data_IF_072261079462
#
_entry.id   IF_072261079462
#
_cell.length_a   1.000
_cell.length_b   1.000
_cell.length_c   1.000
_cell.angle_alpha   90.00
_cell.angle_beta   90.00
_cell.angle_gamma   90.00
#
_symmetry.space_group_name_H-M   'P 1'
#
loop_
_entity.id
_entity.type
_entity.pdbx_description
1 polymer ?
#
# COMPACT_ATOMS: atom_id res chain seq x y z
N UNK A 1 5.18 10.37 12.85
CA UNK A 1 6.28 10.31 11.79
C UNK A 1 6.81 8.86 11.34
N UNK A 2 6.68 8.17 10.41
CA UNK A 2 7.06 6.70 10.28
C UNK A 2 8.62 7.05 9.90
N UNK A 3 9.47 6.74 10.35
CA UNK A 3 10.99 7.02 10.27
C UNK A 3 11.44 5.69 9.64
N UNK A 4 12.87 5.86 8.87
CA UNK A 4 13.51 4.65 8.57
C UNK A 4 14.01 3.95 9.39
N UNK A 5 14.70 4.79 10.87
CA UNK A 5 14.66 3.62 11.73
C UNK A 5 13.98 2.71 12.41
N UNK A 6 12.66 3.01 12.43
CA UNK A 6 11.59 2.28 12.78
C UNK A 6 11.12 1.36 12.03
N UNK A 7 11.61 1.43 10.71
CA UNK A 7 11.09 0.35 9.30
C UNK A 7 12.40 -0.83 9.70
N UNK A 8 13.20 -0.08 9.80
CA UNK A 8 14.97 -1.04 10.18
C UNK A 8 14.50 -1.90 11.25
N UNK A 9 13.94 -1.32 12.00
CA UNK A 9 13.96 -2.71 13.08
C UNK A 9 13.07 -3.22 13.03
N UNK A 10 11.74 -3.36 12.39
CA UNK A 10 10.89 -4.39 11.80
C UNK A 10 11.33 -5.20 10.40
N UNK A 11 12.73 -4.48 10.19
CA UNK A 11 13.36 -5.36 8.92
C UNK A 11 12.44 -4.86 7.94
N UNK A 12 11.31 -4.13 8.00
CA UNK A 12 11.03 -3.56 7.15
C UNK A 12 11.77 -3.09 5.71
N UNK A 13 12.48 -3.19 4.49
CA UNK A 13 12.94 -3.46 3.43
C UNK A 13 12.15 -2.19 2.30
N UNK A 14 12.44 -0.92 1.75
CA UNK A 14 11.90 -0.10 1.25
C UNK A 14 12.07 -0.71 -0.57
N UNK A 15 10.69 -0.85 -1.36
CA UNK A 15 10.59 -1.36 -2.54
C UNK A 15 10.73 -0.14 -3.30
N UNK A 16 10.22 1.47 -3.24
CA UNK A 16 10.58 2.57 -3.64
C UNK A 16 12.17 2.46 -4.49
N UNK A 17 12.79 2.26 -5.44
CA UNK A 17 13.75 3.10 -5.64
C UNK A 17 14.01 4.51 -5.47
N UNK A 18 15.54 4.87 -4.79
CA UNK A 18 15.92 6.15 -4.99
C UNK A 18 16.19 6.76 -6.83
N UNK A 19 15.61 8.13 -6.34
CA UNK A 19 16.14 8.65 -7.42
C UNK A 19 17.52 9.11 -7.41
N UNK A 20 17.72 9.22 -9.13
CA UNK A 20 19.42 9.54 -9.40
C UNK A 20 20.59 10.52 -8.15
N UNK A 21 19.35 11.34 -7.86
CA UNK A 21 19.90 12.52 -7.37
C UNK A 21 20.13 11.76 -5.78
N UNK A 22 19.18 11.24 -5.12
CA UNK A 22 19.54 10.60 -3.66
C UNK A 22 20.69 9.94 -3.03
N UNK A 23 21.04 10.15 -2.34
CA UNK A 23 21.88 9.54 -1.69
C UNK A 23 21.96 8.26 -1.55
N UNK A 24 21.00 7.54 -1.35
CA UNK A 24 20.59 5.96 -1.69
C UNK A 24 20.67 5.61 -2.52
N UNK A 25 20.59 6.03 -3.87
CA UNK A 25 20.62 5.63 -5.14
C UNK A 25 22.51 5.37 -5.67
N UNK A 26 23.35 5.88 -4.97
CA UNK A 26 24.92 4.80 -4.95
C UNK A 26 25.14 4.30 -3.96
N UNK A 27 24.60 3.82 -2.74
CA UNK A 27 24.55 3.21 -1.33
C UNK A 27 24.39 1.22 -2.28
N UNK A 28 25.19 0.68 -2.17
CA UNK A 28 25.75 -0.46 -2.89
C UNK A 28 24.73 -1.94 -2.02
N UNK A 29 24.22 -1.28 -0.41
CA UNK A 29 23.77 -1.76 0.08
C UNK A 29 22.32 -2.17 0.09
N UNK A 30 21.75 -0.78 -0.83
CA UNK A 30 20.27 -0.91 -0.90
C UNK A 30 20.34 -1.54 -2.73
N UNK A 31 20.02 -2.64 -2.63
CA UNK A 31 19.15 -3.76 -3.72
C UNK A 31 17.74 -3.40 -3.89
N UNK A 32 18.07 -2.66 -5.20
CA UNK A 32 16.24 -2.70 -5.35
C UNK A 32 15.73 -3.87 -6.24
N UNK A 33 14.80 -4.01 -5.57
CA UNK A 33 14.24 -5.80 -6.35
C UNK A 33 13.21 -4.70 -6.93
N UNK A 34 12.57 -5.35 -8.29
CA UNK A 34 12.16 -4.85 -9.53
C UNK A 34 11.18 -5.78 -9.46
N UNK A 35 11.10 -6.83 -8.78
CA UNK A 35 9.89 -8.02 -9.12
C UNK A 35 9.11 -7.50 -8.00
N UNK A 36 9.10 -7.42 -6.52
CA UNK A 36 8.96 -7.01 -5.88
C UNK A 36 7.85 -5.05 -6.05
N UNK A 37 8.66 -4.42 -6.60
CA UNK A 37 8.27 -3.32 -6.92
C UNK A 37 6.93 -2.98 -7.94
N UNK A 38 7.38 -4.10 -8.78
CA UNK A 38 6.08 -4.15 -9.68
C UNK A 38 4.84 -5.15 -9.03
N UNK A 39 5.58 -6.03 -8.64
CA UNK A 39 3.93 -7.34 -7.58
C UNK A 39 3.11 -6.03 -6.77
N UNK A 40 3.81 -4.74 -6.21
CA UNK A 40 3.57 -3.64 -5.70
C UNK A 40 2.16 -3.19 -6.49
N UNK A 41 2.03 -3.23 -7.18
CA UNK A 41 0.78 -2.86 -8.54
C UNK A 41 -0.62 -3.61 -8.23
N UNK A 42 -0.35 -4.68 -7.61
CA UNK A 42 -1.40 -5.69 -7.06
C UNK A 42 -2.21 -4.88 -6.18
N UNK A 43 -1.56 -4.55 -4.86
CA UNK A 43 -1.77 -3.81 -4.07
C UNK A 43 -1.88 -2.28 -4.41
N UNK A 44 -1.54 -1.65 -5.47
CA UNK A 44 -1.95 -0.34 -5.43
C UNK A 44 -3.41 -0.48 -6.41
N UNK A 45 -3.79 -1.11 -7.49
CA UNK A 45 -5.28 -1.30 -7.92
C UNK A 45 -6.10 -2.03 -6.97
N UNK A 46 -6.04 -2.88 -6.29
CA UNK A 46 -7.08 -3.05 -5.07
C UNK A 46 -7.00 -1.54 -4.26
N UNK A 47 -6.27 -1.17 -4.10
CA UNK A 47 -6.73 0.17 -2.94
C UNK A 47 -7.58 1.34 -4.37
N UNK A 48 -7.08 1.62 -5.39
CA UNK A 48 -7.20 2.02 -6.74
C UNK A 48 -9.24 1.77 -6.68
N UNK A 49 -9.11 0.49 -6.44
CA UNK A 49 -10.68 0.14 -6.68
C UNK A 49 -11.60 0.61 -4.90
N UNK A 50 -11.12 -0.10 -4.00
CA UNK A 50 -11.58 0.67 -3.02
C UNK A 50 -12.04 2.15 -2.94
N UNK A 51 -10.89 2.65 -3.39
CA UNK A 51 -11.27 4.45 -2.62
C UNK A 51 -11.83 5.15 -4.29
N UNK A 52 -12.38 3.95 -5.62
CA UNK A 52 -13.56 4.17 -6.18
C UNK A 52 -15.03 4.31 -5.78
N UNK A 53 -14.76 3.73 -4.14
CA UNK A 53 -16.43 3.98 -3.21
C UNK A 53 -15.62 5.19 -2.49
N UNK A 54 -16.55 6.13 -2.82
CA UNK A 54 -16.65 7.49 -1.99
C UNK A 54 -16.41 7.36 -0.70
N UNK A 55 -17.37 6.42 0.11
CA UNK A 55 -16.98 6.21 1.62
C UNK A 55 -16.09 5.97 2.06
N UNK A 56 -15.20 4.93 1.53
CA UNK A 56 -13.71 4.35 1.68
C UNK A 56 -12.39 5.56 1.68
N UNK A 57 -12.87 6.27 0.33
CA UNK A 57 -11.97 7.56 0.19
C UNK A 57 -12.09 8.75 1.51
N UNK A 58 -13.14 9.08 1.46
CA UNK A 58 -13.23 10.22 2.53
C UNK A 58 -13.02 10.25 4.19
N UNK A 59 -13.45 8.13 4.13
CA UNK A 59 -13.07 8.00 5.50
C UNK A 59 -13.80 9.06 6.89
N UNK A 60 -15.48 8.76 6.32
CA UNK A 60 -15.92 9.46 7.28
C UNK A 60 -16.34 8.81 8.58
N UNK A 61 -15.74 7.39 8.90
CA UNK A 61 -15.89 6.78 9.96
C UNK A 61 -15.22 7.37 10.86
N UNK A 62 -15.70 8.54 12.40
CA UNK A 62 -15.13 8.71 13.90
C UNK A 62 -14.39 7.45 14.46
N UNK A 63 -14.84 6.17 14.12
CA UNK A 63 -13.80 5.08 14.75
C UNK A 63 -13.01 4.88 14.02
N UNK A 64 -11.69 4.15 14.64
CA UNK A 64 -10.74 3.22 13.72
C UNK A 64 -11.82 1.86 13.41
N UNK A 65 -12.46 1.10 14.16
CA UNK A 65 -13.33 0.03 13.90
C UNK A 65 -13.99 0.27 13.12
N UNK A 66 -14.81 0.98 13.12
CA UNK A 66 -16.17 1.55 11.63
C UNK A 66 -15.32 1.35 10.45
N UNK A 67 -14.19 1.78 10.44
CA UNK A 67 -13.46 2.69 9.28
C UNK A 67 -12.93 1.17 8.69
N UNK A 68 -12.55 0.10 9.73
CA UNK A 68 -12.43 -0.87 9.78
C UNK A 68 -13.35 -2.17 8.90
N UNK A 69 -14.23 -1.85 9.74
CA UNK A 69 -15.22 -2.62 8.67
C UNK A 69 -15.86 -1.97 7.73
N UNK A 70 -15.99 -0.41 7.18
CA UNK A 70 -16.23 -0.54 6.09
C UNK A 70 -15.02 -0.98 4.79
N UNK A 71 -13.68 -0.86 5.21
CA UNK A 71 -12.62 -1.58 4.55
C UNK A 71 -13.06 -3.26 3.99
N UNK A 72 -13.64 -3.74 4.95
CA UNK A 72 -13.77 -5.45 4.92
C UNK A 72 -15.06 -5.20 4.28
N UNK A 73 -16.00 -4.61 4.07
CA UNK A 73 -17.03 -4.55 3.00
C UNK A 73 -16.65 -4.31 2.04
N UNK A 74 -15.77 -3.30 1.59
CA UNK A 74 -15.29 -3.02 0.35
C UNK A 74 -14.63 -4.15 -0.17
N UNK A 75 -13.56 -4.86 0.47
CA UNK A 75 -12.91 -6.14 0.53
C UNK A 75 -14.06 -6.93 -0.51
N UNK A 76 -14.71 -7.47 0.57
CA UNK A 76 -15.89 -8.59 0.04
C UNK A 76 -16.62 -8.13 -1.28
N UNK A 77 -17.01 -6.77 -1.05
CA UNK A 77 -17.74 -6.56 -2.58
C UNK A 77 -16.41 -6.32 -3.98
N UNK A 78 -15.31 -6.60 -3.89
CA UNK A 78 -14.53 -6.25 -4.82
C UNK A 78 -14.02 -7.79 -5.09
N UNK A 79 -14.01 -8.83 -4.25
CA UNK A 79 -14.07 -10.11 -4.40
C UNK A 79 -15.40 -10.66 -5.09
N UNK A 80 -16.50 -11.07 -4.73
CA UNK A 80 -17.44 -10.77 -5.47
C UNK A 80 -17.92 -10.44 -6.65
N UNK A 81 -17.71 -9.14 -6.88
CA UNK A 81 -17.18 -8.83 -8.38
C UNK A 81 -16.44 -9.37 -9.21
N UNK A 82 -15.26 -10.08 -8.66
CA UNK A 82 -14.53 -10.45 -9.55
C UNK A 82 -14.48 -11.93 -9.76
N UNK A 83 -15.54 -12.81 -8.79
CA UNK A 83 -16.29 -14.09 -9.05
C UNK A 83 -17.46 -14.17 -10.22
N UNK A 84 -18.31 -13.31 -10.06
CA UNK A 84 -19.36 -13.40 -10.85
C UNK A 84 -19.09 -12.35 -12.28
N UNK A 85 -18.10 -11.87 -12.71
CA UNK A 85 -17.73 -11.23 -13.57
C UNK A 85 -16.39 -11.64 -14.09
#
# INVERSE_FOLDING_TARGET
MITSRYLRKLRIKSIIPYKINEKGSTDSRTQFDEQAYHDRNVVERCFGFLKGNRRIATCYEKTARNYLSMVKLGCIRLFYKRLYN
#
